data_IF_355886885885
#
_entry.id   IF_355886885885
#
_cell.length_a   1.000
_cell.length_b   1.000
_cell.length_c   1.000
_cell.angle_alpha   90.00
_cell.angle_beta   90.00
_cell.angle_gamma   90.00
#
_symmetry.space_group_name_H-M   'P 1'
#
loop_
_entity.id
_entity.type
_entity.pdbx_description
1 polymer ?
#
# COMPACT_ATOMS: atom_id res chain seq x y z
N UNK A 1 -1.23 -10.35 16.11
CA UNK A 1 -2.68 -10.28 15.89
C UNK A 1 -2.17 -10.35 14.02
N UNK A 2 -3.25 -11.27 13.31
CA UNK A 2 -2.98 -11.39 12.17
C UNK A 2 -4.11 -10.86 11.24
N UNK A 3 -3.94 -10.12 10.52
CA UNK A 3 -4.90 -9.31 10.05
C UNK A 3 -5.60 -9.91 8.83
N UNK A 4 -7.35 -10.23 8.81
CA UNK A 4 -7.99 -11.03 7.32
C UNK A 4 -7.73 -9.61 6.51
N UNK A 5 -7.77 -9.87 5.26
CA UNK A 5 -7.53 -8.87 4.37
C UNK A 5 -9.16 -7.93 4.27
N UNK A 6 -10.53 -8.46 5.13
CA UNK A 6 -11.05 -7.91 4.83
C UNK A 6 -11.46 -6.41 6.42
N UNK A 7 -10.56 -6.76 7.09
CA UNK A 7 -9.88 -6.53 8.32
C UNK A 7 -8.94 -4.49 7.66
N UNK A 8 -8.20 -5.36 6.92
CA UNK A 8 -7.49 -4.34 6.76
C UNK A 8 -7.90 -3.26 5.73
N UNK A 9 -9.45 -3.81 4.89
CA UNK A 9 -9.87 -3.16 4.23
C UNK A 9 -10.45 -1.91 4.89
N UNK A 10 -11.40 -2.37 6.03
CA UNK A 10 -12.05 -1.77 6.89
C UNK A 10 -11.34 -0.33 7.69
N UNK A 11 -9.71 -0.95 7.65
CA UNK A 11 -9.23 0.27 8.33
C UNK A 11 -8.52 1.37 7.59
N UNK A 12 -8.31 0.85 6.50
CA UNK A 12 -7.42 1.46 5.50
C UNK A 12 -8.53 2.56 5.13
N UNK A 13 -9.76 2.31 4.22
CA UNK A 13 -10.51 2.53 3.42
C UNK A 13 -10.62 4.21 4.47
N UNK A 14 -10.91 4.66 5.43
CA UNK A 14 -11.42 6.08 6.09
C UNK A 14 -10.05 6.96 5.43
N UNK A 15 -8.78 6.37 5.92
CA UNK A 15 -7.70 7.40 5.42
C UNK A 15 -7.27 7.28 4.27
N UNK A 16 -7.80 6.71 3.15
CA UNK A 16 -7.85 6.73 1.49
C UNK A 16 -8.73 7.59 1.51
N UNK A 17 -8.98 7.49 1.78
CA UNK A 17 -10.57 8.61 1.45
C UNK A 17 -10.40 10.29 2.18
N UNK A 18 -9.65 10.02 3.36
CA UNK A 18 -9.51 11.42 3.47
C UNK A 18 -7.82 11.89 2.84
N UNK A 19 -7.26 11.34 2.19
CA UNK A 19 -6.43 11.67 1.43
C UNK A 19 -6.48 11.30 -0.11
N UNK A 20 -7.79 11.42 -0.03
CA UNK A 20 -8.04 11.59 -1.63
C UNK A 20 -7.09 10.44 -2.69
N UNK A 21 -6.93 9.28 -2.25
CA UNK A 21 -6.28 8.39 -3.07
C UNK A 21 -6.83 7.62 -3.66
N UNK A 22 -6.19 7.37 -5.34
CA UNK A 22 -7.06 6.73 -6.15
C UNK A 22 -7.35 5.38 -5.70
N UNK A 23 -6.48 4.52 -5.37
CA UNK A 23 -6.46 3.23 -4.89
C UNK A 23 -5.13 3.12 -4.19
N UNK A 24 -5.63 1.42 -3.37
CA UNK A 24 -4.58 1.04 -2.64
C UNK A 24 -4.51 -0.45 -2.36
N UNK A 25 -3.33 -1.15 -2.83
CA UNK A 25 -3.42 -2.78 -3.01
C UNK A 25 -2.54 -3.35 -1.68
N UNK A 26 -3.12 -4.41 -1.35
CA UNK A 26 -2.53 -5.23 -0.80
C UNK A 26 -1.11 -6.01 -1.30
N UNK A 27 0.33 -6.14 -1.07
CA UNK A 27 0.84 -7.04 -1.99
C UNK A 27 2.07 -7.99 -0.74
N UNK A 28 2.65 -8.56 -0.85
CA UNK A 28 3.69 -9.28 -0.12
C UNK A 28 2.81 -10.46 0.58
N UNK A 29 3.53 -10.80 2.12
CA UNK A 29 2.52 -12.17 2.68
C UNK A 29 0.99 -12.27 3.10
N UNK A 30 0.54 -10.58 3.13
CA UNK A 30 -0.58 -10.82 3.49
C UNK A 30 -1.52 -10.91 2.91
N UNK A 31 -1.10 -10.68 1.21
CA UNK A 31 -1.88 -10.92 -0.33
C UNK A 31 -1.74 -12.36 -0.18
N UNK A 32 -0.71 -12.80 0.09
CA UNK A 32 -0.54 -13.91 -0.57
C UNK A 32 -1.07 -15.46 0.64
N UNK A 33 -1.50 -14.84 1.68
CA UNK A 33 -2.13 -15.47 2.61
C UNK A 33 -0.80 -16.24 3.64
N UNK A 34 0.15 -15.44 3.84
CA UNK A 34 1.04 -16.16 4.37
C UNK A 34 1.58 -16.01 5.86
N UNK A 35 0.60 -14.72 5.82
CA UNK A 35 1.59 -13.63 7.12
C UNK A 35 1.14 -14.04 8.23
N UNK A 36 2.23 -13.66 9.51
CA UNK A 36 2.38 -14.41 10.51
C UNK A 36 2.26 -13.13 11.39
N UNK A 37 2.61 -12.91 12.85
CA UNK A 37 2.32 -11.87 13.45
C UNK A 37 3.42 -10.96 13.46
N UNK A 38 4.72 -11.41 13.21
CA UNK A 38 5.96 -10.93 12.79
C UNK A 38 6.07 -9.93 11.44
N UNK A 39 4.95 -10.74 10.64
CA UNK A 39 5.10 -9.57 8.73
C UNK A 39 4.19 -8.62 8.94
N UNK A 40 5.14 -7.71 7.88
CA UNK A 40 4.89 -6.16 8.00
C UNK A 40 3.68 -6.27 6.81
N UNK A 41 2.78 -5.10 7.01
CA UNK A 41 1.88 -5.10 6.17
C UNK A 41 2.01 -4.19 5.05
N UNK A 42 2.33 -4.95 3.65
CA UNK A 42 2.88 -4.31 2.69
C UNK A 42 1.81 -3.50 1.67
N UNK A 43 1.85 -2.11 1.56
CA UNK A 43 0.64 -1.74 0.55
C UNK A 43 1.65 -0.78 -0.55
N UNK A 44 0.61 -0.71 -1.51
CA UNK A 44 0.69 -0.32 -2.91
C UNK A 44 -0.45 0.52 -3.39
N UNK A 45 0.59 2.08 -3.01
CA UNK A 45 -0.86 3.30 -3.34
C UNK A 45 -0.82 3.96 -4.45
N UNK A 46 -1.76 4.43 -5.42
CA UNK A 46 -1.96 4.93 -5.98
C UNK A 46 -2.77 6.55 -5.66
N UNK A 47 -1.41 7.29 -6.54
CA UNK A 47 -1.62 8.90 -5.49
C UNK A 47 -1.60 9.53 -6.46
N UNK A 48 -2.55 9.37 -7.56
CA UNK A 48 -3.47 10.09 -9.28
C UNK A 48 -3.95 10.90 -8.79
N UNK A 49 -3.28 12.35 -9.33
CA UNK A 49 -4.61 13.17 -9.31
C UNK A 49 -4.54 13.34 -7.59
N UNK A 50 -3.61 13.05 -6.65
CA UNK A 50 -3.62 13.82 -5.21
C UNK A 50 -2.84 14.96 -5.24
N UNK A 51 -2.71 15.47 -4.26
CA UNK A 51 -1.39 16.23 -3.58
C UNK A 51 -0.53 16.16 -2.97
N UNK A 52 -0.74 14.87 -3.03
CA UNK A 52 0.20 14.12 -2.24
C UNK A 52 1.73 14.20 -3.24
N UNK A 53 2.55 14.86 -3.15
CA UNK A 53 3.53 15.50 -4.10
C UNK A 53 4.89 15.55 -3.11
N UNK A 54 4.51 15.31 -1.91
CA UNK A 54 5.76 15.77 -1.15
C UNK A 54 5.87 14.45 0.10
N UNK A 55 7.59 14.33 0.35
CA UNK A 55 7.92 13.63 1.28
C UNK A 55 6.75 13.79 2.47
N UNK A 56 6.92 15.09 2.91
CA UNK A 56 5.76 15.22 3.97
C UNK A 56 4.99 14.59 3.74
N UNK A 57 4.14 15.18 3.05
CA UNK A 57 2.43 14.55 2.77
C UNK A 57 2.73 13.25 2.69
N UNK A 58 3.38 12.50 1.90
CA UNK A 58 3.41 10.47 2.16
C UNK A 58 4.01 10.68 3.39
N UNK A 59 5.10 11.37 4.63
CA UNK A 59 4.99 10.80 5.96
C UNK A 59 4.05 10.33 6.45
N UNK A 60 2.75 11.59 6.29
CA UNK A 60 1.88 12.12 7.34
C UNK A 60 1.00 11.06 7.09
N UNK A 61 0.68 10.35 5.74
CA UNK A 61 0.05 9.06 5.31
C UNK A 61 0.16 8.04 6.02
N UNK A 62 1.70 7.64 6.21
CA UNK A 62 2.56 6.48 6.51
C UNK A 62 2.05 6.50 7.61
N UNK A 63 2.45 7.58 8.94
CA UNK A 63 1.95 7.51 10.25
C UNK A 63 0.51 7.36 10.53
N UNK A 64 -0.38 7.75 9.68
CA UNK A 64 -1.89 7.58 9.90
C UNK A 64 -2.21 5.90 9.71
N UNK A 65 -1.83 5.66 8.58
CA UNK A 65 -1.47 4.41 7.98
C UNK A 65 -1.03 3.25 9.23
N UNK A 66 0.22 3.88 9.85
CA UNK A 66 0.67 2.65 10.70
C UNK A 66 0.28 2.60 12.10
N UNK A 67 -0.31 3.85 12.46
CA UNK A 67 -1.28 3.88 13.80
C UNK A 67 -2.48 3.02 13.63
N UNK A 68 -3.34 3.43 12.59
CA UNK A 68 -4.72 2.57 12.44
C UNK A 68 -4.40 1.30 12.49
N UNK A 69 -3.27 0.93 11.68
CA UNK A 69 -3.03 -0.83 11.93
C UNK A 69 -2.06 -1.31 13.08
N UNK A 70 -1.69 -0.33 13.81
CA UNK A 70 -0.87 -0.39 15.21
C UNK A 70 0.42 -2.02 14.62
N UNK A 71 1.01 -1.76 13.41
CA UNK A 71 1.60 -2.46 12.71
C UNK A 71 2.59 -1.67 12.12
N UNK A 72 4.04 -2.39 11.94
CA UNK A 72 5.05 -1.68 10.72
C UNK A 72 4.26 -1.66 9.40
N UNK A 73 4.49 -0.55 8.56
CA UNK A 73 3.59 -1.27 7.33
C UNK A 73 5.06 -0.54 6.72
N UNK A 74 4.95 -1.07 5.10
CA UNK A 74 6.18 -0.76 4.02
C UNK A 74 5.15 -0.32 3.03
N UNK A 75 5.69 1.05 2.56
CA UNK A 75 4.63 1.93 2.03
C UNK A 75 5.25 2.25 0.38
N UNK A 76 5.06 1.62 -1.02
CA UNK A 76 5.40 1.96 -2.13
C UNK A 76 4.18 2.68 -2.88
N UNK A 77 4.68 3.77 -3.39
CA UNK A 77 3.83 4.36 -4.82
C UNK A 77 4.19 3.75 -5.62
N UNK A 78 2.63 3.68 -6.66
CA UNK A 78 2.84 3.41 -7.87
C UNK A 78 3.84 3.86 -8.89
N UNK A 79 3.85 5.19 -8.45
CA UNK A 79 5.15 5.45 -9.58
C UNK A 79 6.38 5.60 -9.27
N UNK A 80 6.99 5.56 -7.49
CA UNK A 80 7.44 4.75 -7.28
C UNK A 80 8.28 3.56 -7.68
N UNK A 81 7.40 2.62 -7.89
CA UNK A 81 7.15 1.00 -8.34
C UNK A 81 7.66 1.34 -9.57
N UNK A 82 7.06 1.99 -10.90
CA UNK A 82 7.70 2.40 -12.02
C UNK A 82 8.69 2.59 -12.18
N UNK A 83 9.05 3.72 -11.64
CA UNK A 83 10.48 4.43 -11.62
C UNK A 83 11.46 3.64 -11.19
N UNK A 84 11.59 3.39 -9.98
CA UNK A 84 12.57 1.97 -9.70
C UNK A 84 12.67 0.67 -10.93
N UNK A 85 11.26 0.22 -11.32
CA UNK A 85 11.45 -0.74 -12.30
C UNK A 85 12.18 -0.26 -13.45
N UNK A 86 11.96 0.98 -13.79
CA UNK A 86 12.95 1.33 -15.53
C UNK A 86 14.60 1.61 -15.06
N UNK A 87 14.65 2.43 -13.62
CA UNK A 87 15.98 2.81 -14.13
C UNK A 87 17.04 1.93 -13.17
N UNK A 88 16.23 0.47 -12.58
CA UNK A 88 16.73 -0.76 -11.92
C UNK A 88 16.96 -1.69 -12.12
N UNK A 89 16.44 -2.25 -13.59
CA UNK A 89 15.65 -2.85 -14.24
C UNK A 89 15.19 -3.77 -13.80
N UNK A 90 14.26 -3.85 -12.36
CA UNK A 90 13.82 -4.62 -11.46
C UNK A 90 12.22 -4.43 -11.91
N UNK A 91 12.04 -5.39 -13.61
CA UNK A 91 11.27 -5.55 -13.77
C UNK A 91 10.22 -6.48 -13.10
N UNK A 92 11.33 -7.58 -12.88
CA UNK A 92 10.31 -8.91 -12.33
C UNK A 92 9.88 -8.71 -10.92
N UNK A 93 10.32 -7.67 -10.47
CA UNK A 93 9.75 -7.30 -9.10
C UNK A 93 8.08 -6.26 -9.33
N UNK A 94 8.64 -5.47 -9.86
CA UNK A 94 7.10 -5.08 -10.50
C UNK A 94 5.69 -6.00 -11.32
N UNK A 95 5.79 -6.59 -11.96
CA UNK A 95 5.63 -8.15 -12.39
C UNK A 95 4.73 -8.74 -11.01
N UNK A 96 5.77 -9.36 -10.61
CA UNK A 96 5.13 -9.64 -9.21
C UNK A 96 4.35 -9.27 -8.52
N UNK A 97 4.36 -8.19 -8.19
CA UNK A 97 3.37 -6.88 -7.36
C UNK A 97 2.47 -7.00 -8.21
N UNK A 98 1.97 -6.90 -9.50
CA UNK A 98 1.07 -6.72 -10.30
C UNK A 98 0.13 -7.94 -10.49
N UNK A 99 0.60 -9.05 -10.10
CA UNK A 99 0.41 -10.56 -10.26
C UNK A 99 -0.75 -10.63 -8.80
N UNK A 100 0.11 -10.22 -7.81
CA UNK A 100 -0.09 -10.75 -6.35
C UNK A 100 -1.42 -9.77 -5.52
N UNK A 101 -0.82 -8.85 -6.06
CA UNK A 101 -1.71 -7.40 -5.42
C UNK A 101 -3.46 -8.08 -5.37
N UNK A 102 -3.57 -7.04 -3.96
CA UNK A 102 -5.24 -7.70 -4.14
C UNK A 102 -5.69 -6.09 -3.66
N UNK A 103 -6.75 -5.59 -4.38
CA UNK A 103 -7.18 -4.17 -4.20
C UNK A 103 -7.90 -4.47 -3.27
N UNK A 104 -7.51 -3.27 -2.22
CA UNK A 104 -8.61 -2.75 -0.66
C UNK A 104 -8.87 -1.36 -0.98
N UNK A 105 -8.79 -0.83 -2.15
CA UNK A 105 -9.68 0.52 -1.85
C UNK A 105 -9.50 0.86 -3.17
N UNK A 106 -10.63 1.53 -3.91
CA UNK A 106 -10.68 1.90 -4.94
C UNK A 106 -11.37 2.90 -4.89
N UNK A 107 -11.14 4.10 -5.50
CA UNK A 107 -12.10 5.37 -5.48
C UNK A 107 -13.22 5.75 -6.40
N UNK A 108 -14.04 5.98 -6.49
CA UNK A 108 -15.60 5.82 -7.51
C UNK A 108 -15.45 6.18 -8.33
#
# INVERSE_FOLDING_TARGET
MVYHVDEIRQIVAPIANKYHLKAVYLFGSYARGTATESSDIDLLIDTSGTELKSLFALGALYCDLENALHKPIDLITVSSLEQKAQMQGDLQFRETIKQERVSIFAAA
#
